data_IF_704700629808
#
_entry.id   IF_704700629808
#
_cell.length_a   1.000
_cell.length_b   1.000
_cell.length_c   1.000
_cell.angle_alpha   90.00
_cell.angle_beta   90.00
_cell.angle_gamma   90.00
#
_symmetry.space_group_name_H-M   'P 1'
#
loop_
_entity.id
_entity.type
_entity.pdbx_description
1 polymer ?
#
# COMPACT_ATOMS: atom_id res chain seq x y z
N UNK A 1 -6.40 -19.55 23.55
CA UNK A 1 -5.55 -18.73 22.09
C UNK A 1 -5.97 -17.57 22.20
N UNK A 2 -4.86 -16.68 21.78
CA UNK A 2 -5.05 -15.40 20.85
C UNK A 2 -5.39 -15.33 19.33
N UNK A 3 -6.83 -14.95 19.53
CA UNK A 3 -6.90 -14.60 17.34
C UNK A 3 -6.48 -13.68 17.35
N UNK A 4 -5.87 -13.82 15.87
CA UNK A 4 -5.01 -13.29 15.39
C UNK A 4 -5.46 -13.30 13.96
N UNK A 5 -6.28 -11.43 13.50
CA UNK A 5 -7.11 -11.10 12.55
C UNK A 5 -6.59 -10.49 10.93
N UNK A 6 -5.08 -10.82 11.15
CA UNK A 6 -4.52 -10.13 9.76
C UNK A 6 -3.71 -11.42 9.03
N UNK A 7 -4.66 -12.53 9.17
CA UNK A 7 -4.69 -13.56 8.27
C UNK A 7 -5.36 -13.35 6.65
N UNK A 8 -5.90 -12.08 6.17
CA UNK A 8 -6.78 -12.18 5.09
C UNK A 8 -5.83 -12.59 4.20
N UNK A 9 -4.50 -12.21 3.60
CA UNK A 9 -4.09 -12.41 2.36
C UNK A 9 -3.74 -13.56 2.03
N UNK A 10 -2.94 -14.56 3.13
CA UNK A 10 -2.72 -16.12 2.64
C UNK A 10 -3.85 -16.60 2.75
N UNK A 11 -4.87 -16.09 3.24
CA UNK A 11 -5.76 -17.10 3.35
C UNK A 11 -6.95 -16.87 2.30
N UNK A 12 -6.98 -16.03 1.91
CA UNK A 12 -7.81 -15.07 1.03
C UNK A 12 -7.21 -15.87 -0.24
N UNK A 13 -6.23 -15.41 -0.88
CA UNK A 13 -5.39 -16.21 -2.18
C UNK A 13 -5.29 -17.58 -2.12
N UNK A 14 -5.21 -18.29 -0.78
CA UNK A 14 -5.13 -19.90 -0.88
C UNK A 14 -6.59 -19.81 -1.40
N UNK A 15 -7.78 -19.86 -0.85
CA UNK A 15 -8.79 -19.79 -1.32
C UNK A 15 -9.59 -19.63 -2.58
N UNK A 16 -9.17 -18.42 -3.16
CA UNK A 16 -9.32 -17.89 -4.33
C UNK A 16 -9.25 -18.48 -5.65
N UNK A 17 -7.39 -19.25 -5.17
CA UNK A 17 -6.58 -19.98 -6.38
C UNK A 17 -7.78 -21.47 -6.16
N UNK A 18 -8.01 -22.00 -5.21
CA UNK A 18 -8.54 -23.29 -4.40
C UNK A 18 -9.91 -23.05 -5.51
N UNK A 19 -10.84 -22.09 -5.80
CA UNK A 19 -12.15 -22.22 -5.76
C UNK A 19 -12.57 -21.11 -6.52
N UNK A 20 -11.49 -20.46 -7.44
CA UNK A 20 -11.78 -20.01 -8.61
C UNK A 20 -12.65 -20.27 -9.70
N UNK A 21 -13.70 -19.69 -10.47
CA UNK A 21 -14.36 -20.31 -11.21
C UNK A 21 -14.78 -19.45 -12.42
N UNK A 22 -13.92 -19.22 -13.87
CA UNK A 22 -13.11 -20.50 -14.18
C UNK A 22 -11.85 -20.68 -13.40
N UNK A 23 -11.41 -21.98 -13.31
CA UNK A 23 -10.14 -22.40 -12.66
C UNK A 23 -8.90 -21.48 -12.91
N UNK A 24 -7.80 -20.45 -12.05
CA UNK A 24 -6.55 -19.52 -12.52
C UNK A 24 -6.11 -20.51 -13.29
N UNK A 25 -5.50 -20.41 -14.51
CA UNK A 25 -4.76 -21.13 -15.57
C UNK A 25 -3.26 -20.92 -14.35
N UNK A 26 -2.30 -21.95 -14.60
CA UNK A 26 -0.83 -21.98 -13.82
C UNK A 26 0.01 -20.98 -14.42
N UNK A 27 -0.06 -20.49 -15.56
CA UNK A 27 0.30 -19.72 -16.07
C UNK A 27 0.38 -18.07 -16.14
N UNK A 28 -1.07 -18.16 -15.60
CA UNK A 28 -1.50 -16.63 -15.39
C UNK A 28 -0.64 -16.02 -14.49
N UNK A 29 0.03 -14.59 -15.14
CA UNK A 29 0.73 -13.52 -13.75
C UNK A 29 -0.59 -13.49 -12.99
N UNK A 30 -0.20 -13.44 -11.81
CA UNK A 30 -1.24 -12.76 -10.42
C UNK A 30 -0.47 -11.91 -9.43
N UNK A 31 -0.90 -10.78 -9.32
CA UNK A 31 -0.44 -9.40 -8.68
C UNK A 31 -1.21 -9.65 -7.69
N UNK A 32 -0.84 -9.95 -6.17
CA UNK A 32 -1.39 -9.39 -5.10
C UNK A 32 -1.28 -7.67 -4.47
N UNK A 33 -2.18 -7.01 -4.00
CA UNK A 33 -2.05 -5.80 -4.12
C UNK A 33 -2.96 -5.50 -2.66
N UNK A 34 -2.41 -4.80 -1.89
CA UNK A 34 -3.01 -3.97 -0.47
C UNK A 34 -4.45 -2.93 -1.49
N UNK A 35 -5.59 -3.52 -0.50
CA UNK A 35 -6.24 -2.64 -0.50
C UNK A 35 -6.84 -1.10 0.02
N UNK A 36 -5.48 -0.71 0.03
CA UNK A 36 -4.94 1.06 0.38
C UNK A 36 -4.30 0.99 -0.80
N UNK A 37 -3.94 0.12 -2.21
CA UNK A 37 -3.60 0.75 -2.90
C UNK A 37 -4.03 1.43 -3.92
N UNK A 38 -3.76 2.34 -4.32
CA UNK A 38 -4.60 3.11 -5.95
C UNK A 38 -3.40 3.36 -6.63
N UNK A 39 -4.17 2.67 -7.84
CA UNK A 39 -3.16 3.11 -9.35
C UNK A 39 -3.17 4.31 -9.64
N UNK A 40 -1.90 4.85 -10.13
CA UNK A 40 -1.79 5.89 -10.54
C UNK A 40 -1.62 6.06 -12.39
N UNK A 41 -0.84 4.76 -12.69
CA UNK A 41 -0.97 4.27 -13.37
C UNK A 41 -0.93 2.79 -13.63
N UNK A 42 -1.24 2.21 -14.88
CA UNK A 42 -1.20 0.98 -15.31
C UNK A 42 -0.07 0.29 -15.29
N UNK A 43 -0.39 -1.25 -14.61
CA UNK A 43 0.90 -2.15 -14.38
C UNK A 43 0.15 -2.83 -15.53
N UNK A 44 1.71 -2.64 -16.50
CA UNK A 44 1.66 -4.05 -17.34
C UNK A 44 2.55 -5.23 -17.10
N UNK A 45 2.63 -5.95 -17.96
CA UNK A 45 3.35 -7.46 -17.97
C UNK A 45 4.50 -7.02 -18.21
N UNK A 46 4.90 -5.55 -18.90
CA UNK A 46 6.00 -5.24 -19.32
C UNK A 46 6.54 -4.21 -18.34
N UNK A 47 6.28 -3.85 -17.37
CA UNK A 47 6.29 -2.65 -16.32
C UNK A 47 7.67 -2.87 -16.27
N UNK A 48 7.92 -3.59 -16.25
CA UNK A 48 9.34 -4.33 -15.79
C UNK A 48 10.49 -4.67 -16.84
N UNK A 49 10.28 -4.32 -17.58
CA UNK A 49 10.86 -4.64 -19.17
C UNK A 49 12.05 -3.25 -19.29
N UNK A 50 11.68 -2.34 -18.53
CA UNK A 50 12.83 -0.91 -18.43
C UNK A 50 14.19 -0.79 -18.47
N UNK A 51 14.85 -0.52 -19.13
CA UNK A 51 16.36 -0.27 -18.92
C UNK A 51 16.90 0.89 -18.41
N UNK A 52 15.63 1.81 -17.56
CA UNK A 52 15.98 2.37 -16.17
C UNK A 52 16.14 1.77 -14.89
N UNK A 53 17.69 2.55 -14.49
CA UNK A 53 18.45 1.97 -13.55
C UNK A 53 17.41 2.08 -12.20
N UNK A 54 15.50 2.70 -12.30
CA UNK A 54 15.57 3.15 -11.00
C UNK A 54 14.69 1.98 -10.44
N UNK A 55 13.83 1.34 -11.30
CA UNK A 55 12.84 -0.11 -11.06
C UNK A 55 13.33 -0.74 -9.69
N UNK A 56 14.76 -1.09 -9.92
CA UNK A 56 15.74 -1.98 -8.91
C UNK A 56 17.35 -0.87 -8.99
N UNK A 57 17.34 -0.74 -7.51
CA UNK A 57 18.42 0.31 -7.21
C UNK A 57 19.58 -0.94 -6.24
N UNK A 58 20.31 -0.75 -6.05
CA UNK A 58 21.54 -1.11 -5.56
C UNK A 58 21.40 -2.50 -5.31
N UNK A 59 21.06 -3.37 -4.14
CA UNK A 59 21.16 -4.96 -3.72
C UNK A 59 19.84 -5.38 -4.46
N UNK A 60 19.23 -4.98 -5.00
CA UNK A 60 18.14 -5.24 -5.60
C UNK A 60 18.10 -5.88 -7.18
N UNK A 61 19.06 -5.18 -7.60
CA UNK A 61 19.44 -5.90 -9.15
C UNK A 61 19.91 -7.34 -9.06
N UNK A 62 20.27 -7.83 -8.42
CA UNK A 62 20.40 -8.95 -8.18
C UNK A 62 19.34 -9.89 -7.05
N UNK A 63 18.47 -10.75 -7.77
CA UNK A 63 17.92 -11.08 -9.12
C UNK A 63 17.88 -9.68 -9.82
N UNK A 64 18.37 -10.02 -11.18
CA UNK A 64 17.65 -8.91 -11.63
C UNK A 64 16.16 -9.17 -12.10
N UNK A 65 15.26 -8.17 -12.33
CA UNK A 65 13.81 -8.12 -12.26
C UNK A 65 13.40 -8.70 -13.93
N UNK A 66 12.67 -10.10 -13.86
CA UNK A 66 12.61 -10.89 -14.90
C UNK A 66 11.65 -9.93 -15.71
N UNK A 67 12.18 -10.33 -17.88
CA UNK A 67 11.50 -9.61 -18.50
C UNK A 67 9.77 -10.19 -18.52
N UNK A 68 9.79 -11.15 -18.11
CA UNK A 68 8.04 -11.75 -17.70
C UNK A 68 8.64 -13.09 -16.90
N UNK A 69 7.07 -13.03 -16.08
CA UNK A 69 7.06 -14.12 -14.84
C UNK A 69 7.46 -15.53 -15.67
N UNK A 70 8.30 -16.02 -15.03
CA UNK A 70 8.26 -17.20 -14.88
C UNK A 70 8.38 -18.37 -13.63
N UNK A 71 8.59 -19.40 -13.43
CA UNK A 71 7.98 -20.40 -12.34
C UNK A 71 9.47 -19.98 -11.58
N UNK A 72 8.92 -19.85 -10.56
CA UNK A 72 10.21 -20.08 -8.94
C UNK A 72 10.52 -18.33 -9.00
N UNK A 73 9.94 -17.74 -10.04
CA UNK A 73 10.23 -16.16 -9.49
C UNK A 73 8.94 -15.30 -9.12
N UNK A 74 9.68 -14.11 -8.51
CA UNK A 74 8.58 -13.25 -7.69
C UNK A 74 9.63 -11.95 -7.83
N UNK A 75 8.17 -10.64 -8.18
CA UNK A 75 8.59 -9.86 -8.04
C UNK A 75 7.50 -9.12 -7.23
N UNK A 76 8.43 -8.43 -6.14
CA UNK A 76 8.20 -7.47 -4.94
C UNK A 76 8.70 -6.15 -4.62
N UNK A 77 7.53 -4.82 -4.42
CA UNK A 77 8.42 -4.20 -3.79
C UNK A 77 9.24 -3.67 -2.45
N UNK A 78 10.56 -3.05 -2.52
CA UNK A 78 11.16 -3.19 -1.44
C UNK A 78 10.42 -2.24 -0.19
N UNK A 79 10.38 -3.41 0.96
CA UNK A 79 9.64 -3.24 2.16
C UNK A 79 10.84 -3.48 2.93
N UNK A 80 10.57 -2.37 4.25
CA UNK A 80 11.84 -2.31 5.43
C UNK A 80 11.57 -3.57 6.46
N UNK A 81 11.36 -5.41 6.17
CA UNK A 81 11.09 -6.38 6.97
C UNK A 81 11.48 -7.51 6.79
N UNK A 82 13.23 -7.65 5.81
CA UNK A 82 13.04 -8.76 5.24
C UNK A 82 14.12 -9.66 5.96
N UNK A 83 15.37 -8.86 7.22
CA UNK A 83 16.26 -9.32 7.47
C UNK A 83 15.71 -9.62 9.60
N UNK A 84 14.80 -9.51 9.77
CA UNK A 84 14.77 -9.45 11.00
C UNK A 84 14.05 -10.81 11.78
N UNK A 85 13.53 -11.52 10.50
CA UNK A 85 13.63 -13.21 10.87
C UNK A 85 14.76 -13.88 11.24
N UNK A 86 16.13 -13.59 10.62
CA UNK A 86 16.92 -13.98 10.57
C UNK A 86 18.23 -13.73 11.40
N UNK A 87 17.58 -13.02 12.74
CA UNK A 87 18.43 -12.54 13.79
C UNK A 87 18.73 -13.49 14.74
N UNK A 88 19.31 -13.86 15.19
CA UNK A 88 19.70 -14.51 16.27
C UNK A 88 19.65 -14.45 18.33
N UNK A 89 19.20 -12.76 18.06
CA UNK A 89 18.59 -12.33 19.47
C UNK A 89 17.16 -11.48 19.37
N UNK A 90 16.87 -11.44 20.14
CA UNK A 90 15.47 -10.95 20.43
C UNK A 90 15.63 -9.57 19.47
N UNK A 91 14.29 -9.27 18.63
CA UNK A 91 14.13 -8.21 17.91
C UNK A 91 13.73 -6.78 19.35
N UNK A 92 14.02 -5.90 19.10
CA UNK A 92 13.61 -5.13 20.21
C UNK A 92 12.34 -4.94 20.68
N UNK A 93 12.68 -4.18 22.26
CA UNK A 93 10.90 -4.35 22.95
C UNK A 93 10.38 -5.88 23.85
N UNK A 94 9.57 -6.02 23.33
CA UNK A 94 8.68 -7.51 23.99
C UNK A 94 9.02 -8.86 22.78
N UNK A 95 9.19 -8.67 22.08
CA UNK A 95 9.43 -9.57 21.11
C UNK A 95 10.21 -10.56 20.93
N UNK A 96 9.90 -12.11 20.85
CA UNK A 96 10.81 -12.96 20.68
C UNK A 96 11.74 -13.09 19.84
N UNK A 97 13.05 -13.79 20.34
CA UNK A 97 14.09 -14.52 19.43
C UNK A 97 12.92 -15.23 17.97
N UNK A 98 13.32 -15.00 17.01
CA UNK A 98 12.69 -15.95 15.89
C UNK A 98 13.24 -17.05 16.02
N UNK A 99 14.26 -17.82 16.12
CA UNK A 99 14.40 -18.75 16.16
C UNK A 99 14.30 -19.78 14.85
N UNK A 100 14.44 -19.33 13.77
CA UNK A 100 14.19 -19.84 12.68
C UNK A 100 14.55 -21.37 11.90
N UNK A 101 15.78 -21.60 12.64
CA UNK A 101 16.92 -22.57 12.75
C UNK A 101 16.41 -23.74 13.72
N UNK A 102 15.64 -23.32 14.50
CA UNK A 102 15.27 -24.45 16.16
C UNK A 102 13.85 -24.92 15.51
N UNK A 103 12.95 -23.82 15.09
CA UNK A 103 11.75 -24.03 14.42
C UNK A 103 11.50 -24.57 13.39
N UNK A 104 12.31 -24.49 12.13
CA UNK A 104 12.46 -25.22 11.47
C UNK A 104 12.83 -27.10 11.45
N UNK A 105 13.87 -26.98 12.22
CA UNK A 105 14.64 -28.29 12.92
C UNK A 105 13.64 -29.35 13.70
N UNK A 106 13.28 -28.81 14.54
CA UNK A 106 12.86 -29.08 15.92
C UNK A 106 11.03 -29.26 15.58
N UNK A 107 10.52 -28.04 14.85
CA UNK A 107 9.27 -28.16 15.49
C UNK A 107 8.25 -28.41 14.22
N UNK A 108 8.89 -28.00 13.35
CA UNK A 108 8.38 -27.96 11.50
C UNK A 108 8.79 -28.90 11.01
N UNK A 109 9.94 -29.85 11.09
CA UNK A 109 10.65 -31.12 10.84
C UNK A 109 11.39 -31.40 9.72
N UNK A 110 11.21 -29.88 9.16
CA UNK A 110 11.95 -29.46 7.86
C UNK A 110 13.62 -28.56 8.24
N UNK A 111 14.63 -29.42 8.46
CA UNK A 111 16.10 -29.56 8.45
C UNK A 111 16.61 -28.93 7.30
N UNK A 112 16.14 -29.16 5.95
CA UNK A 112 16.88 -28.71 4.69
C UNK A 112 15.62 -27.82 4.05
N UNK A 113 15.18 -26.86 4.83
CA UNK A 113 14.13 -25.83 4.20
C UNK A 113 15.30 -24.69 3.71
N UNK A 114 15.28 -23.83 2.44
CA UNK A 114 15.92 -23.21 2.13
C UNK A 114 16.11 -22.17 2.51
N UNK A 115 15.28 -21.86 3.77
CA UNK A 115 15.53 -20.54 4.54
C UNK A 115 16.71 -21.20 5.28
N UNK A 116 17.42 -22.03 5.72
CA UNK A 116 18.29 -21.89 6.46
C UNK A 116 19.39 -22.36 5.72
N UNK A 117 19.20 -22.21 4.20
CA UNK A 117 21.18 -22.23 3.47
C UNK A 117 21.64 -21.22 4.23
N UNK A 118 23.11 -22.30 4.20
CA UNK A 118 24.24 -21.02 4.83
C UNK A 118 24.34 -19.39 4.17
N UNK A 119 24.11 -19.33 3.38
CA UNK A 119 23.97 -17.97 2.33
C UNK A 119 22.83 -16.95 2.91
N UNK A 120 21.60 -17.24 3.39
CA UNK A 120 20.56 -16.79 3.70
C UNK A 120 20.70 -16.41 5.60
N UNK A 121 21.26 -15.03 6.25
CA UNK A 121 21.17 -14.68 7.29
C UNK A 121 20.74 -13.24 7.26
N UNK A 122 20.91 -12.54 8.63
CA UNK A 122 20.12 -11.23 8.50
C UNK A 122 20.45 -10.38 7.60
N UNK A 123 21.62 -10.21 6.56
CA UNK A 123 21.87 -9.49 5.79
C UNK A 123 21.76 -9.56 4.70
N UNK A 124 22.03 -11.02 4.10
CA UNK A 124 21.36 -11.57 2.96
C UNK A 124 19.86 -11.38 2.55
N UNK A 125 18.80 -11.58 3.82
CA UNK A 125 17.88 -12.02 3.81
C UNK A 125 17.32 -10.48 3.74
N UNK A 126 17.59 -9.56 5.32
CA UNK A 126 17.39 -7.81 4.37
C UNK A 126 17.83 -7.51 3.05
N UNK A 127 18.56 -7.90 2.12
CA UNK A 127 18.70 -7.68 0.96
C UNK A 127 17.54 -8.55 0.49
N UNK A 128 17.27 -9.93 0.08
CA UNK A 128 16.75 -10.40 -1.01
C UNK A 128 15.44 -10.32 -0.19
N UNK A 129 14.77 -10.55 0.57
CA UNK A 129 13.41 -10.53 1.48
C UNK A 129 12.42 -9.25 2.01
N UNK A 130 13.37 -8.04 2.09
CA UNK A 130 12.67 -7.01 2.27
C UNK A 130 11.67 -6.37 1.81
N UNK A 131 10.60 -7.44 1.29
CA UNK A 131 9.39 -7.18 -0.14
C UNK A 131 8.18 -6.74 1.02
N UNK A 132 7.38 -5.95 0.03
CA UNK A 132 6.18 -6.14 0.87
C UNK A 132 5.59 -5.88 -0.97
N UNK A 133 3.90 -5.74 -0.63
CA UNK A 133 2.91 -5.38 -1.58
C UNK A 133 3.19 -4.02 -2.42
N UNK A 134 2.97 -4.46 -3.95
CA UNK A 134 2.63 -5.34 -4.40
C UNK A 134 3.17 -6.62 -4.76
N UNK A 135 3.04 -7.87 -4.52
CA UNK A 135 3.74 -9.14 -4.29
C UNK A 135 3.20 -9.88 -6.23
N UNK A 136 4.04 -10.26 -6.87
CA UNK A 136 4.07 -10.47 -8.41
C UNK A 136 4.26 -11.98 -8.82
N UNK A 137 3.65 -12.70 -9.01
CA UNK A 137 4.11 -14.56 -9.56
C UNK A 137 3.34 -14.95 -10.53
N UNK A 138 4.06 -16.33 -10.62
CA UNK A 138 2.91 -16.58 -11.28
C UNK A 138 1.93 -17.28 -10.46
N UNK A 139 0.54 -17.72 -10.64
CA UNK A 139 -0.43 -18.46 -9.90
C UNK A 139 -0.29 -19.90 -10.14
N UNK A 140 0.74 -20.35 -10.70
CA UNK A 140 1.65 -21.98 -10.03
C UNK A 140 2.41 -21.76 -8.55
N UNK A 141 3.13 -20.58 -8.80
CA UNK A 141 4.04 -20.51 -7.61
C UNK A 141 3.20 -20.16 -6.23
N UNK A 142 1.86 -19.47 -6.76
CA UNK A 142 1.22 -18.42 -5.82
C UNK A 142 0.96 -19.79 -4.83
N UNK A 143 -0.02 -20.60 -5.04
CA UNK A 143 -0.51 -21.87 -4.29
C UNK A 143 0.50 -22.61 -2.95
N UNK A 144 1.67 -22.59 -3.34
CA UNK A 144 2.40 -22.92 -2.75
C UNK A 144 2.93 -22.07 -1.61
N UNK A 145 2.95 -20.98 -2.38
CA UNK A 145 3.64 -19.60 -1.37
C UNK A 145 2.19 -19.45 -0.29
N UNK A 146 0.95 -19.16 -1.04
CA UNK A 146 -0.04 -19.15 0.04
C UNK A 146 -0.12 -20.15 1.03
N UNK A 147 -0.05 -21.75 0.67
CA UNK A 147 -0.08 -22.38 1.84
C UNK A 147 1.13 -22.42 2.78
N UNK A 148 1.99 -22.46 2.06
CA UNK A 148 3.10 -22.33 3.16
C UNK A 148 2.60 -20.80 3.74
N UNK A 149 2.95 -19.44 3.49
CA UNK A 149 2.69 -18.93 4.43
C UNK A 149 1.27 -18.64 5.46
N UNK A 150 0.06 -19.70 5.05
CA UNK A 150 -0.70 -19.65 6.31
C UNK A 150 0.09 -20.40 7.10
N UNK A 151 0.80 -21.72 6.64
CA UNK A 151 1.14 -22.26 7.73
C UNK A 151 2.28 -21.99 8.73
N UNK A 152 3.06 -21.09 8.34
CA UNK A 152 4.24 -20.08 8.87
C UNK A 152 3.41 -19.35 10.27
N UNK A 153 2.17 -18.83 9.67
CA UNK A 153 1.58 -17.40 10.30
C UNK A 153 1.66 -17.98 11.93
N UNK A 154 1.39 -19.27 12.53
CA UNK A 154 0.91 -19.22 13.96
C UNK A 154 2.46 -19.33 14.57
N UNK A 155 3.82 -19.73 13.47
CA UNK A 155 4.88 -18.96 14.26
C UNK A 155 5.51 -17.37 14.00
N UNK A 156 4.79 -17.11 12.85
CA UNK A 156 5.10 -15.24 12.92
C UNK A 156 4.26 -14.88 13.61
N UNK A 157 2.97 -15.21 14.52
CA UNK A 157 2.28 -14.15 15.37
C UNK A 157 2.75 -14.48 16.54
N UNK A 158 3.20 -15.85 17.23
CA UNK A 158 3.75 -16.04 18.32
C UNK A 158 5.54 -15.84 18.94
N UNK A 159 5.94 -15.28 17.62
CA UNK A 159 7.34 -14.42 17.41
C UNK A 159 7.13 -12.85 17.58
N UNK A 160 6.71 -12.43 16.57
CA UNK A 160 5.91 -10.97 16.12
C UNK A 160 4.73 -10.33 16.30
N UNK A 161 4.25 -10.34 17.72
CA UNK A 161 2.96 -10.28 17.81
C UNK A 161 2.62 -8.85 17.40
N UNK A 162 1.60 -8.84 16.26
CA UNK A 162 1.45 -7.55 15.46
C UNK A 162 0.92 -7.37 14.33
N UNK A 163 0.83 -6.31 13.28
CA UNK A 163 0.38 -6.12 11.96
C UNK A 163 1.02 -6.94 11.16
N UNK A 164 2.47 -7.03 11.55
CA UNK A 164 3.41 -7.49 10.72
C UNK A 164 3.89 -8.78 10.86
N UNK A 165 3.32 -9.56 11.75
CA UNK A 165 3.47 -11.17 11.83
C UNK A 165 2.92 -11.98 10.18
N UNK A 166 2.19 -11.29 9.53
CA UNK A 166 1.96 -11.55 8.16
C UNK A 166 2.72 -11.13 7.17
N UNK A 167 2.95 -10.34 6.92
CA UNK A 167 4.50 -10.16 6.00
C UNK A 167 5.83 -10.70 6.58
N UNK A 168 5.92 -10.64 8.24
CA UNK A 168 7.58 -11.93 8.30
C UNK A 168 7.01 -13.22 7.78
N UNK A 169 5.82 -13.93 7.64
CA UNK A 169 5.77 -15.08 7.48
C UNK A 169 5.56 -15.10 5.77
N UNK A 170 5.27 -14.15 5.16
CA UNK A 170 5.21 -14.19 3.80
C UNK A 170 6.80 -14.66 3.04
N UNK A 171 7.49 -13.70 3.76
CA UNK A 171 9.27 -13.71 3.26
C UNK A 171 9.61 -14.92 3.91
N UNK A 172 9.17 -15.66 5.22
CA UNK A 172 10.41 -16.91 5.14
C UNK A 172 9.33 -18.21 4.57
N UNK A 173 8.29 -17.75 3.75
CA UNK A 173 7.30 -19.06 3.25
C UNK A 173 8.28 -18.47 1.92
N UNK A 174 8.46 -17.50 1.74
CA UNK A 174 9.04 -17.39 -0.12
C UNK A 174 10.30 -18.28 0.13
N UNK A 175 11.13 -17.37 1.07
CA UNK A 175 12.55 -18.17 1.00
C UNK A 175 13.03 -20.08 1.24
N UNK A 176 11.51 -20.38 2.40
CA UNK A 176 11.72 -21.94 2.18
C UNK A 176 10.70 -22.79 1.42
N UNK A 177 10.64 -21.86 0.01
CA UNK A 177 10.73 -22.29 -1.29
C UNK A 177 11.84 -22.06 -2.48
N UNK A 178 12.59 -21.77 -1.56
CA UNK A 178 13.91 -21.76 -2.73
C UNK A 178 14.07 -19.94 -3.69
N UNK A 179 12.21 -19.51 -3.31
CA UNK A 179 12.06 -18.25 -4.15
C UNK A 179 12.92 -16.98 -4.00
N UNK A 180 14.14 -16.71 -4.73
CA UNK A 180 14.42 -14.91 -4.61
C UNK A 180 14.00 -14.27 -5.11
N UNK A 181 13.19 -13.24 -4.73
CA UNK A 181 12.49 -12.32 -5.17
C UNK A 181 13.41 -11.31 -5.71
N UNK A 182 13.05 -10.84 -7.20
CA UNK A 182 13.72 -9.82 -7.69
C UNK A 182 12.89 -8.33 -6.83
N UNK A 183 13.55 -7.88 -6.22
CA UNK A 183 12.82 -6.83 -5.73
C UNK A 183 12.93 -5.68 -6.50
N UNK A 184 12.01 -4.77 -6.30
CA UNK A 184 11.62 -3.60 -7.28
C UNK A 184 12.05 -2.54 -6.26
N UNK A 185 12.26 -1.29 -6.59
CA UNK A 185 11.63 0.29 -5.93
C UNK A 185 10.78 0.90 -6.60
N UNK A 186 10.45 1.70 -6.18
CA UNK A 186 9.48 2.64 -6.81
C UNK A 186 8.42 2.68 -7.38
N UNK A 187 7.77 1.21 -7.13
CA UNK A 187 6.45 0.77 -7.51
C UNK A 187 5.27 1.55 -7.52
N UNK A 188 5.74 2.27 -5.60
CA UNK A 188 4.82 2.64 -5.14
C UNK A 188 5.38 4.13 -4.22
N UNK A 189 4.88 4.92 -3.83
CA UNK A 189 4.80 5.86 -3.64
C UNK A 189 3.71 5.50 -1.76
N UNK A 190 4.14 5.75 -0.65
CA UNK A 190 3.48 5.65 0.96
C UNK A 190 3.78 6.85 1.83
N UNK A 191 5.17 6.84 2.12
CA UNK A 191 5.79 7.80 2.83
C UNK A 191 6.67 8.58 2.57
N UNK A 192 6.30 9.75 2.95
CA UNK A 192 7.81 10.40 2.02
C UNK A 192 8.75 11.05 2.44
N UNK A 193 9.02 10.19 3.31
CA UNK A 193 10.58 9.97 4.42
C UNK A 193 11.23 8.52 3.62
N UNK A 194 10.33 7.63 2.99
CA UNK A 194 10.68 6.27 2.77
C UNK A 194 11.85 6.00 1.98
N UNK A 195 12.62 5.41 1.97
CA UNK A 195 13.55 4.98 1.02
C UNK A 195 13.10 3.81 -0.06
N UNK A 196 13.22 3.79 -1.42
CA UNK A 196 13.12 2.36 -2.27
C UNK A 196 11.79 3.01 -2.58
N UNK A 197 10.89 3.79 -2.91
CA UNK A 197 9.75 4.05 -3.35
C UNK A 197 9.86 5.45 -4.28
N UNK A 198 8.71 5.83 -5.05
CA UNK A 198 9.38 6.19 -6.21
C UNK A 198 9.01 7.66 -6.36
N UNK A 199 9.38 8.57 -5.05
CA UNK A 199 9.86 9.99 -4.83
C UNK A 199 10.56 10.27 -5.27
N UNK A 200 11.87 9.78 -6.14
CA UNK A 200 12.88 10.52 -7.21
C UNK A 200 12.16 10.89 -8.42
N UNK A 201 10.78 10.27 -8.95
CA UNK A 201 10.27 10.52 -9.86
C UNK A 201 9.27 11.63 -9.60
N UNK A 202 8.49 11.74 -8.72
CA UNK A 202 7.81 12.74 -7.97
C UNK A 202 9.06 14.17 -7.75
N UNK A 203 10.01 14.10 -7.33
CA UNK A 203 10.84 15.03 -6.99
C UNK A 203 10.94 15.68 -8.44
N UNK A 204 11.37 15.18 -9.66
CA UNK A 204 10.94 15.75 -10.88
C UNK A 204 9.84 16.47 -11.47
N UNK A 205 9.08 16.60 -10.95
CA UNK A 205 7.87 17.58 -11.31
C UNK A 205 8.41 18.81 -10.68
N UNK A 206 7.41 19.95 -11.53
CA UNK A 206 7.71 21.20 -11.34
C UNK A 206 6.86 21.56 -10.17
N UNK A 207 7.19 22.28 -9.64
CA UNK A 207 7.10 22.68 -7.41
C UNK A 207 5.64 22.74 -7.47
N UNK A 208 4.75 23.16 -8.66
CA UNK A 208 3.39 24.02 -9.10
C UNK A 208 2.48 22.63 -9.47
N UNK A 209 3.30 21.71 -10.43
CA UNK A 209 2.73 20.68 -10.59
C UNK A 209 1.87 19.28 -10.20
N UNK A 210 2.53 19.32 -8.63
CA UNK A 210 2.25 18.29 -7.78
C UNK A 210 0.49 17.80 -7.73
N UNK A 211 -0.14 18.44 -7.94
CA UNK A 211 -1.78 18.35 -7.93
C UNK A 211 -2.34 18.02 -9.74
N UNK A 212 -1.32 18.19 -10.79
CA UNK A 212 -1.85 18.85 -12.26
C UNK A 212 -2.24 17.34 -12.37
N UNK A 213 -3.45 17.04 -12.89
CA UNK A 213 -4.14 15.76 -13.09
C UNK A 213 -3.85 15.29 -14.39
N UNK A 214 -3.32 16.06 -15.57
CA UNK A 214 -2.52 15.71 -16.52
C UNK A 214 -1.46 15.51 -16.38
N UNK A 215 -0.78 14.89 -15.12
CA UNK A 215 0.69 14.34 -14.76
C UNK A 215 1.07 12.90 -15.23
N UNK A 216 -0.61 12.32 -14.75
CA UNK A 216 -0.76 11.08 -14.83
C UNK A 216 -0.77 10.09 -16.24
N UNK A 217 -0.80 10.98 -17.12
CA UNK A 217 -0.83 10.72 -18.24
C UNK A 217 -0.41 11.29 -19.61
N UNK A 218 1.03 12.13 -18.77
CA UNK A 218 2.13 12.79 -19.35
C UNK A 218 3.12 11.86 -19.77
N UNK A 219 3.73 11.45 -20.93
CA UNK A 219 4.87 10.41 -20.89
C UNK A 219 6.38 11.21 -21.06
N UNK A 220 5.73 12.48 -20.52
CA UNK A 220 7.06 13.38 -20.44
C UNK A 220 7.87 12.90 -18.60
N UNK A 221 6.47 12.58 -17.93
CA UNK A 221 6.71 12.77 -16.36
C UNK A 221 6.73 10.55 -16.20
N UNK A 222 7.92 10.07 -15.53
CA UNK A 222 7.37 8.40 -15.21
C UNK A 222 6.88 9.10 -13.58
N UNK A 223 5.66 8.19 -13.41
CA UNK A 223 5.18 8.37 -11.91
C UNK A 223 5.28 6.80 -11.37
N UNK A 224 5.35 6.61 -10.08
CA UNK A 224 5.11 5.26 -9.21
C UNK A 224 3.69 4.55 -10.08
N UNK A 225 3.73 3.29 -9.61
CA UNK A 225 2.56 2.43 -9.83
C UNK A 225 1.32 2.89 -9.44
N UNK A 226 1.81 2.59 -8.14
CA UNK A 226 0.60 2.64 -6.81
C UNK A 226 0.96 3.94 -6.04
N UNK A 227 0.02 4.59 -5.32
CA UNK A 227 -0.32 5.41 -4.30
C UNK A 227 -0.22 4.23 -2.85
N UNK A 228 0.57 3.59 -2.21
CA UNK A 228 0.09 3.19 -1.28
C UNK A 228 -0.55 3.76 0.23
N UNK A 229 -1.95 4.30 0.18
CA UNK A 229 -2.66 5.13 1.40
C UNK A 229 -2.80 3.66 2.73
N UNK A 230 -1.40 3.86 3.34
CA UNK A 230 -0.78 3.64 4.56
C UNK A 230 -0.78 4.47 5.50
N UNK A 231 -0.92 5.70 5.36
CA UNK A 231 0.05 6.84 6.17
C UNK A 231 -1.40 8.16 6.08
N UNK A 232 -1.17 8.63 7.36
CA UNK A 232 -1.43 9.99 7.77
C UNK A 232 -0.91 10.72 6.32
N UNK A 233 -1.94 11.70 5.96
CA UNK A 233 -1.69 12.48 4.45
C UNK A 233 -1.95 13.54 4.78
N UNK A 234 -1.19 15.12 5.18
CA UNK A 234 -1.62 16.27 5.59
C UNK A 234 -0.53 16.72 4.68
N UNK A 235 -1.10 18.45 4.72
CA UNK A 235 -0.33 19.47 3.69
C UNK A 235 -0.37 20.43 5.08
N UNK A 236 0.55 20.72 5.47
CA UNK A 236 1.31 21.06 7.04
C UNK A 236 0.98 23.29 6.36
N UNK A 237 1.26 23.30 5.70
CA UNK A 237 1.52 24.89 5.01
C UNK A 237 0.34 25.01 4.10
N UNK A 238 -0.52 24.84 4.06
CA UNK A 238 -2.20 26.20 4.30
C UNK A 238 -2.37 26.30 5.27
N UNK A 239 -1.84 26.11 6.56
CA UNK A 239 -1.99 27.09 8.15
C UNK A 239 -1.09 28.13 7.35
N UNK A 240 -0.49 28.42 6.91
CA UNK A 240 -0.08 29.70 6.69
C UNK A 240 -0.71 30.93 5.87
N UNK A 241 -0.94 30.72 4.59
CA UNK A 241 -1.09 31.45 3.81
C UNK A 241 -2.99 31.97 4.12
N UNK A 242 -3.42 30.49 4.62
CA UNK A 242 -5.48 31.45 5.36
C UNK A 242 -4.31 32.61 6.79
N UNK A 243 -3.71 32.41 6.88
CA UNK A 243 -3.58 33.12 8.24
C UNK A 243 -2.78 34.50 7.48
N UNK A 244 -2.25 34.67 6.35
CA UNK A 244 -1.62 35.79 5.19
C UNK A 244 -2.57 36.36 4.75
N UNK A 245 -3.66 35.83 4.32
CA UNK A 245 -4.72 36.65 3.63
C UNK A 245 -5.51 37.20 3.87
N UNK A 246 -5.20 37.98 5.52
CA UNK A 246 -5.47 39.33 5.68
C UNK A 246 -7.41 39.14 6.52
N UNK A 247 -7.30 38.81 7.97
CA UNK A 247 -8.21 39.32 8.76
C UNK A 247 -7.37 39.88 9.72
N UNK A 248 -7.00 41.60 9.42
CA UNK A 248 -5.86 42.30 9.66
C UNK A 248 -7.46 42.82 10.89
N UNK A 249 -7.98 42.87 11.54
CA UNK A 249 -8.96 43.51 12.48
C UNK A 249 -8.87 43.51 14.08
N UNK A 250 -8.13 44.28 14.53
CA UNK A 250 -8.02 45.04 15.97
C UNK A 250 -9.26 45.27 16.62
N UNK A 251 -9.86 44.18 17.40
CA UNK A 251 -10.62 44.76 18.67
C UNK A 251 -11.68 43.97 19.27
N UNK A 252 -11.27 43.92 20.57
CA UNK A 252 -11.84 42.86 21.52
C UNK A 252 -13.15 42.70 21.24
N UNK A 253 -13.55 41.87 21.18
CA UNK A 253 -14.88 41.04 22.09
C UNK A 253 -15.14 39.61 22.24
N UNK A 254 -15.22 39.10 23.39
CA UNK A 254 -15.61 37.55 23.68
C UNK A 254 -17.05 37.30 23.65
N UNK A 255 -17.39 36.45 22.99
CA UNK A 255 -18.70 35.50 23.02
C UNK A 255 -19.75 35.94 21.72
N UNK A 256 -19.35 35.42 20.08
CA UNK A 256 -20.42 34.97 19.28
C UNK A 256 -19.27 33.89 18.54
N UNK A 257 -19.86 32.65 18.64
CA UNK A 257 -20.08 31.89 17.15
C UNK A 257 -18.89 30.99 16.78
N UNK A 258 -19.16 30.04 16.77
CA UNK A 258 -17.82 29.41 15.71
C UNK A 258 -17.87 29.70 14.38
N UNK A 259 -17.43 30.69 13.83
CA UNK A 259 -16.71 31.34 12.71
C UNK A 259 -15.78 30.21 11.96
N UNK A 260 -16.00 29.06 11.51
CA UNK A 260 -15.29 27.75 10.87
C UNK A 260 -14.92 28.82 9.52
N UNK A 261 -13.47 29.44 9.85
CA UNK A 261 -12.95 29.71 8.46
C UNK A 261 -11.88 29.49 8.73
N UNK A 262 -11.32 28.10 9.15
CA UNK A 262 -10.31 27.42 9.38
C UNK A 262 -10.11 26.58 8.21
N UNK A 263 -9.03 26.74 7.08
CA UNK A 263 -9.17 26.43 5.86
C UNK A 263 -9.05 24.82 6.09
N UNK A 264 -10.34 24.06 5.58
CA UNK A 264 -10.63 22.96 5.86
C UNK A 264 -9.72 21.78 5.63
N UNK A 265 -8.60 21.31 6.86
CA UNK A 265 -8.14 20.19 6.59
C UNK A 265 -8.28 18.89 5.96
N UNK A 266 -8.44 18.64 5.13
CA UNK A 266 -8.90 17.40 4.35
C UNK A 266 -7.85 16.08 5.11
N UNK A 267 -8.54 15.51 6.15
CA UNK A 267 -7.64 14.30 6.96
C UNK A 267 -7.93 13.45 6.42
N UNK A 268 -7.68 12.60 5.71
CA UNK A 268 -7.30 11.16 5.19
C UNK A 268 -6.95 10.23 5.97
N UNK A 269 -7.82 9.80 6.56
CA UNK A 269 -7.08 8.06 7.67
C UNK A 269 -8.25 7.38 7.33
N UNK A 270 -7.10 5.96 7.47
CA UNK A 270 -7.34 4.57 7.17
C UNK A 270 -9.21 4.72 8.05
N UNK A 271 -9.73 4.98 8.77
CA UNK A 271 -10.80 4.90 9.69
C UNK A 271 -12.15 6.03 9.26
N UNK A 272 -11.47 6.84 8.18
CA UNK A 272 -12.50 8.30 7.99
C UNK A 272 -12.57 8.09 6.46
N UNK A 273 -13.23 7.08 5.70
CA UNK A 273 -14.10 7.11 4.96
C UNK A 273 -15.66 7.75 5.32
N UNK A 274 -16.16 8.65 4.23
CA UNK A 274 -17.85 9.24 4.44
C UNK A 274 -18.62 7.84 4.11
N UNK A 275 -19.13 7.34 5.07
CA UNK A 275 -20.30 6.91 4.85
C UNK A 275 -21.16 7.32 4.00
N UNK A 276 -21.27 8.49 3.38
CA UNK A 276 -21.93 9.07 2.54
C UNK A 276 -21.42 9.30 1.34
N UNK A 277 -19.89 8.51 1.00
CA UNK A 277 -19.88 8.39 -0.13
C UNK A 277 -20.39 7.28 -0.95
N UNK A 278 -20.45 6.12 -0.08
CA UNK A 278 -20.86 4.79 -0.36
C UNK A 278 -22.44 4.46 -0.40
N UNK A 279 -23.21 5.96 0.22
CA UNK A 279 -24.92 6.02 0.48
C UNK A 279 -25.64 6.24 -0.98
N UNK A 280 -26.00 5.58 -1.96
CA UNK A 280 -27.02 5.82 -2.89
C UNK A 280 -27.78 7.06 -2.28
N UNK A 281 -28.35 7.99 -3.47
CA UNK A 281 -29.37 9.19 -2.85
C UNK A 281 -30.79 8.22 -2.55
N UNK A 282 -31.33 9.16 -1.61
CA UNK A 282 -32.70 8.88 -0.89
C UNK A 282 -33.89 8.63 -2.15
N UNK A 283 -33.94 7.38 -2.12
CA UNK A 283 -35.15 7.00 -3.94
C UNK A 283 -34.56 5.96 -4.58
N UNK A 284 -33.40 5.95 -4.34
CA UNK A 284 -32.45 4.59 -5.33
C UNK A 284 -32.59 3.83 -4.59
N UNK A 285 -32.79 2.44 -5.17
CA UNK A 285 -32.81 1.31 -4.46
C UNK A 285 -31.37 0.45 -4.52
N UNK A 286 -30.66 0.38 -3.46
CA UNK A 286 -29.41 -0.75 -3.96
C UNK A 286 -29.85 -1.91 -4.61
N UNK A 287 -28.63 -2.21 -5.90
CA UNK A 287 -28.59 -3.61 -5.91
C UNK A 287 -28.99 -4.14 -5.44
N UNK A 288 -30.16 -5.68 -5.01
CA UNK A 288 -30.34 -6.30 -3.75
C UNK A 288 -28.83 -7.26 -3.74
N UNK A 289 -28.70 -7.18 -2.24
CA UNK A 289 -27.63 -7.68 -1.95
C UNK A 289 -26.31 -6.65 -1.20
N UNK A 290 -26.35 -5.38 -1.71
CA UNK A 290 -25.23 -4.79 -1.27
C UNK A 290 -26.11 -3.76 0.72
N UNK A 291 -26.00 -4.84 1.75
CA UNK A 291 -26.17 -4.02 2.83
C UNK A 291 -24.84 -2.72 2.66
N UNK A 292 -25.63 -1.62 3.22
CA UNK A 292 -24.53 -0.54 3.27
C UNK A 292 -23.73 -0.87 4.89
N UNK A 293 -22.79 0.00 5.23
CA UNK A 293 -21.87 0.05 6.33
C UNK A 293 -23.19 0.53 7.47
N UNK A 294 -23.16 -0.82 8.73
CA UNK A 294 -23.84 0.10 9.71
C UNK A 294 -23.43 0.93 10.60
N UNK A 295 -22.37 1.58 10.07
CA UNK A 295 -21.74 2.10 11.18
C UNK A 295 -21.41 3.82 10.65
N UNK A 296 -22.34 4.70 10.92
CA UNK A 296 -21.74 6.38 10.80
C UNK A 296 -20.66 6.44 11.35
N UNK A 297 -19.70 6.73 10.28
CA UNK A 297 -18.01 7.13 11.14
C UNK A 297 -18.35 8.63 11.51
N UNK A 298 -17.89 9.14 12.76
CA UNK A 298 -17.43 10.42 13.19
C UNK A 298 -16.97 11.33 12.71
N UNK A 299 -16.78 11.43 10.95
CA UNK A 299 -15.87 11.87 10.72
C UNK A 299 -16.36 13.48 10.33
N UNK A 300 -15.50 14.27 10.30
CA UNK A 300 -15.99 15.77 10.24
C UNK A 300 -15.77 16.29 8.67
N UNK A 301 -15.82 15.28 8.01
CA UNK A 301 -15.50 15.49 6.20
C UNK A 301 -16.51 16.05 5.70
N UNK A 302 -16.77 17.82 5.74
CA UNK A 302 -17.72 17.90 5.01
C UNK A 302 -17.65 17.57 2.81
N UNK A 303 -18.53 16.92 2.94
CA UNK A 303 -18.79 16.85 1.53
C UNK A 303 -19.11 18.11 1.05
N UNK A 304 -19.22 18.36 -0.26
CA UNK A 304 -19.35 19.77 -1.21
C UNK A 304 -20.87 18.66 -1.88
N UNK A 305 -22.04 19.79 -2.31
CA UNK A 305 -23.18 19.67 -2.84
C UNK A 305 -23.47 18.57 -3.94
N UNK A 306 -22.69 17.76 -4.12
CA UNK A 306 -22.99 16.57 -5.17
C UNK A 306 -22.43 15.66 -4.56
N UNK A 307 -21.94 15.61 -3.29
CA UNK A 307 -21.58 14.31 -2.35
C UNK A 307 -20.46 13.73 -2.29
N UNK A 308 -19.39 14.42 -3.00
CA UNK A 308 -17.81 13.97 -3.24
C UNK A 308 -17.03 15.04 -2.04
N UNK A 309 -15.52 14.39 -2.25
CA UNK A 309 -14.94 15.29 -1.77
C UNK A 309 -14.47 16.69 -2.50
N UNK A 310 -14.12 17.49 -2.23
CA UNK A 310 -13.71 19.26 -2.94
C UNK A 310 -11.94 18.46 -3.78
N UNK A 311 -12.77 18.60 -5.16
CA UNK A 311 -11.36 18.69 -5.64
C UNK A 311 -10.11 19.23 -5.10
N UNK A 312 -9.13 18.99 -5.44
CA UNK A 312 -7.60 19.75 -4.77
C UNK A 312 -7.20 21.15 -5.63
N UNK A 313 -6.98 22.18 -5.10
CA UNK A 313 -6.90 23.20 -5.68
C UNK A 313 -5.76 23.01 -6.76
N UNK A 314 -5.77 23.46 -8.34
CA UNK A 314 -4.28 23.40 -8.97
C UNK A 314 -3.26 24.02 -8.42
N UNK A 315 -3.96 24.80 -7.63
CA UNK A 315 -2.95 26.24 -7.52
C UNK A 315 -1.80 25.96 -6.21
N UNK A 316 -2.04 24.52 -5.92
CA UNK A 316 -0.67 24.32 -5.24
C UNK A 316 0.67 24.34 -5.15
N UNK A 317 1.35 25.37 -4.99
CA UNK A 317 2.87 25.63 -5.11
C UNK A 317 3.33 24.87 -4.13
N UNK A 318 4.41 24.16 -3.89
CA UNK A 318 5.12 23.49 -3.32
C UNK A 318 6.63 24.28 -2.60
N UNK A 319 6.50 24.49 -1.59
CA UNK A 319 8.30 25.17 -1.11
C UNK A 319 9.34 24.48 -0.83
N UNK A 320 8.79 22.75 -0.98
CA UNK A 320 10.01 22.03 -0.82
C UNK A 320 9.55 20.49 -1.41
N UNK A 321 10.97 19.91 -1.69
CA UNK A 321 10.52 19.04 -2.09
C UNK A 321 9.57 17.66 -1.31
N UNK A 322 9.88 17.65 -0.48
CA UNK A 322 9.05 17.10 0.90
C UNK A 322 7.28 17.90 0.71
N UNK A 323 7.32 19.31 0.51
CA UNK A 323 5.73 19.11 0.31
C UNK A 323 5.32 19.39 -0.93
N UNK A 324 6.04 18.99 -2.50
CA UNK A 324 5.76 18.28 -3.09
C UNK A 324 4.88 17.12 -3.22
N UNK A 325 6.22 16.31 -2.60
CA UNK A 325 5.67 14.56 -2.39
C UNK A 325 4.50 14.60 -1.67
N UNK A 326 3.85 15.47 -0.42
CA UNK A 326 2.98 15.51 0.32
C UNK A 326 1.23 16.18 -0.40
N UNK A 327 1.96 17.04 -0.97
CA UNK A 327 0.93 17.53 -2.10
C UNK A 327 0.49 16.26 -3.28
N UNK A 328 1.33 15.88 -3.82
CA UNK A 328 1.40 15.20 -4.75
C UNK A 328 0.40 14.05 -4.32
N UNK A 329 0.65 13.11 -3.24
CA UNK A 329 -0.12 12.12 -2.49
C UNK A 329 -1.18 12.31 -2.07
N UNK A 330 -1.31 13.85 -1.15
CA UNK A 330 -2.91 14.41 -1.19
C UNK A 330 -3.78 14.19 -2.13
N UNK A 331 -3.16 15.04 -2.95
CA UNK A 331 -3.97 15.07 -4.68
C UNK A 331 -4.51 13.90 -5.12
N UNK A 332 -3.55 12.75 -5.38
CA UNK A 332 -3.88 11.69 -5.62
C UNK A 332 -4.67 10.69 -5.32
N UNK A 333 -4.54 10.54 -3.90
CA UNK A 333 -5.40 10.02 -2.84
C UNK A 333 -6.63 10.42 -3.08
N UNK A 334 -7.01 12.03 -2.88
CA UNK A 334 -8.12 12.28 -3.38
C UNK A 334 -9.27 12.65 -4.46
N UNK A 335 -8.83 12.38 -5.96
CA UNK A 335 -8.91 11.93 -6.73
C UNK A 335 -9.33 10.66 -6.87
N UNK A 336 -8.51 10.00 -6.86
CA UNK A 336 -8.73 8.56 -6.52
C UNK A 336 -10.10 7.80 -5.55
N UNK A 337 -9.80 8.66 -4.65
CA UNK A 337 -11.00 8.04 -3.91
C UNK A 337 -12.45 8.64 -4.30
N UNK A 338 -12.18 9.91 -5.16
CA UNK A 338 -13.36 10.59 -5.27
C UNK A 338 -14.17 9.50 -7.03
N UNK A 339 -12.81 9.41 -7.58
CA UNK A 339 -12.70 8.44 -8.55
C UNK A 339 -13.86 7.05 -8.42
N UNK A 340 -13.45 6.23 -7.55
CA UNK A 340 -14.33 5.26 -6.79
C UNK A 340 -15.61 5.28 -6.49
N UNK A 341 -15.34 6.60 -5.73
CA UNK A 341 -16.80 7.11 -5.28
C UNK A 341 -17.72 6.78 -6.21
N UNK A 342 -17.80 7.95 -7.24
CA UNK A 342 -18.39 8.21 -9.31
C UNK A 342 -18.39 6.98 -9.55
N UNK A 343 -17.56 6.04 -9.37
CA UNK A 343 -18.12 4.97 -10.03
C UNK A 343 -18.68 3.94 -9.74
N UNK A 344 -18.85 3.79 -8.28
CA UNK A 344 -19.33 3.13 -6.98
C UNK A 344 -21.22 3.57 -7.42
N UNK A 345 -21.46 4.85 -7.47
CA UNK A 345 -22.84 5.47 -7.28
C UNK A 345 -23.13 4.53 -9.05
N UNK A 346 -22.79 5.03 -10.29
CA UNK A 346 -22.82 4.86 -11.33
C UNK A 346 -23.01 3.34 -11.35
N UNK A 347 -22.28 2.07 -10.94
CA UNK A 347 -23.10 0.97 -10.91
C UNK A 347 -23.62 0.14 -10.51
N UNK A 348 -23.76 0.95 -9.04
CA UNK A 348 -24.99 0.47 -7.97
C UNK A 348 -26.40 1.20 -7.52
N UNK A 349 -26.19 2.40 -7.61
CA UNK A 349 -27.10 3.35 -7.60
C UNK A 349 -27.93 3.90 -8.81
N UNK A 350 -27.13 4.20 -9.79
CA UNK A 350 -27.34 4.31 -11.24
C UNK A 350 -27.77 3.73 -12.10
N UNK A 351 -27.44 2.54 -12.39
CA UNK A 351 -27.38 1.31 -12.99
C UNK A 351 -28.85 0.36 -12.94
N UNK A 352 -29.91 1.08 -12.74
CA UNK A 352 -31.32 0.84 -12.51
C UNK A 352 -31.94 1.64 -12.92
#
# INVERSE_FOLDING_TARGET
GRIYKYANKPLGMMHWLLHADPPVPPTATVALIDPDMFFLRPLWHDSFDSTEKYIATGPATSPPVPHRMEKGTMVAQQYGIGGAPWKSGKNGGNQKAWGLKDFFTNEAGRPSSPALDADINERTAGRWYSIGAPYIALASDWLPIATNWTNLMPMAVERSFGNLAEMYAMVIAVADLGIRPARVDHLMVSNVQAGGEGWPWVDKLPMDRGCDPTILTDPSFRLPTFLHYCQRYEIENLKAEALAQGFGGSGANQNSGPTDARGSYWMYTKYQVPDEILHCPAGSTAAEGVKAPAKRSKGNMKLVGDGFLPEPSPLLVANSRKDLRGIFSHCAATRATNQAARDYRRWFCDAQ
#
